data_IF_820964130003
#
_entry.id   IF_820964130003
#
_cell.length_a   1.000
_cell.length_b   1.000
_cell.length_c   1.000
_cell.angle_alpha   90.00
_cell.angle_beta   90.00
_cell.angle_gamma   90.00
#
_symmetry.space_group_name_H-M   'P 1'
#
loop_
_entity.id
_entity.type
_entity.pdbx_description
1 polymer ?
#
# COMPACT_ATOMS: atom_id res chain seq x y z
N UNK A 1 -13.18 -1.57 -8.30
CA UNK A 1 -12.78 -2.97 -8.65
C UNK A 1 -14.03 -3.31 -8.89
N UNK A 2 -15.31 -3.35 -7.75
CA UNK A 2 -16.61 -3.83 -7.81
C UNK A 2 -16.88 -4.38 -9.62
N UNK A 3 -16.94 -3.22 -10.43
CA UNK A 3 -17.43 -3.90 -11.49
C UNK A 3 -17.07 -4.97 -12.46
N UNK A 4 -15.77 -5.08 -12.12
CA UNK A 4 -14.93 -6.29 -12.41
C UNK A 4 -15.31 -7.73 -11.91
N UNK A 5 -16.22 -7.76 -10.87
CA UNK A 5 -16.97 -8.79 -10.46
C UNK A 5 -18.02 -8.79 -11.50
N UNK A 6 -19.03 -7.70 -11.16
CA UNK A 6 -20.42 -7.83 -11.75
C UNK A 6 -20.13 -8.04 -13.19
N UNK A 7 -19.37 -7.53 -13.90
CA UNK A 7 -18.82 -7.85 -15.41
C UNK A 7 -18.43 -9.58 -15.84
N UNK A 8 -18.07 -9.69 -14.72
CA UNK A 8 -17.17 -11.83 -15.14
C UNK A 8 -19.04 -12.13 -14.73
N UNK A 9 -19.24 -12.14 -14.13
CA UNK A 9 -20.66 -12.95 -13.55
C UNK A 9 -22.06 -12.45 -14.84
N UNK A 10 -21.71 -11.25 -15.33
CA UNK A 10 -23.06 -11.13 -16.26
C UNK A 10 -22.11 -11.48 -17.85
N UNK A 11 -20.96 -12.30 -17.67
CA UNK A 11 -20.54 -12.59 -19.13
C UNK A 11 -20.85 -14.01 -19.56
N UNK A 12 -21.04 -14.72 -18.06
CA UNK A 12 -20.60 -16.14 -17.60
C UNK A 12 -22.36 -16.52 -17.33
N UNK A 13 -22.90 -15.81 -16.10
CA UNK A 13 -24.33 -15.99 -16.25
C UNK A 13 -25.14 -15.36 -17.04
N UNK A 14 -24.78 -14.73 -17.94
CA UNK A 14 -26.00 -13.68 -18.48
C UNK A 14 -26.99 -12.46 -17.70
N UNK A 15 -27.96 -11.66 -18.11
CA UNK A 15 -28.15 -10.53 -17.47
C UNK A 15 -29.67 -11.01 -16.04
N UNK A 16 -29.76 -12.39 -16.65
CA UNK A 16 -31.22 -12.72 -15.69
C UNK A 16 -30.54 -13.26 -14.23
N UNK A 17 -29.02 -13.96 -14.29
CA UNK A 17 -28.82 -14.58 -13.66
C UNK A 17 -27.72 -13.71 -12.71
N UNK A 18 -27.07 -13.05 -13.22
CA UNK A 18 -25.63 -12.43 -12.68
C UNK A 18 -25.81 -11.05 -11.63
N UNK A 19 -26.87 -10.52 -11.75
CA UNK A 19 -27.50 -9.87 -10.75
C UNK A 19 -27.88 -10.51 -9.47
N UNK A 20 -28.96 -11.37 -9.38
CA UNK A 20 -29.22 -11.93 -7.68
C UNK A 20 -27.94 -12.67 -7.50
N UNK A 21 -26.93 -13.32 -8.11
CA UNK A 21 -26.01 -13.85 -7.52
C UNK A 21 -24.67 -13.13 -7.26
N UNK A 22 -24.78 -11.81 -7.59
CA UNK A 22 -24.03 -10.57 -7.12
C UNK A 22 -24.49 -9.83 -5.71
N UNK A 23 -26.36 -10.12 -5.88
CA UNK A 23 -26.87 -9.36 -4.46
C UNK A 23 -26.07 -10.47 -3.55
N UNK A 24 -25.87 -11.74 -3.51
CA UNK A 24 -25.77 -12.89 -2.36
C UNK A 24 -24.37 -12.36 -2.26
N UNK A 25 -23.00 -12.56 -3.16
CA UNK A 25 -22.03 -12.64 -2.93
C UNK A 25 -21.74 -10.81 -2.36
N UNK A 26 -22.62 -9.97 -1.81
CA UNK A 26 -22.43 -8.77 -1.41
C UNK A 26 -23.07 -8.04 -0.22
N UNK A 27 -24.22 -9.04 0.06
CA UNK A 27 -24.98 -8.65 0.90
C UNK A 27 -25.61 -10.56 1.99
N UNK A 28 -25.23 -10.19 3.00
CA UNK A 28 -25.74 -11.30 3.60
C UNK A 28 -24.84 -11.59 4.95
N UNK A 29 -25.40 -12.50 5.64
CA UNK A 29 -24.21 -13.14 6.86
C UNK A 29 -23.32 -14.14 5.93
N UNK A 30 -21.77 -13.80 5.95
CA UNK A 30 -20.81 -14.82 5.60
C UNK A 30 -20.71 -14.30 3.75
N UNK A 31 -21.38 -13.27 3.64
CA UNK A 31 -21.30 -12.61 1.54
C UNK A 31 -19.79 -12.15 1.78
N UNK A 32 -18.88 -13.06 0.76
CA UNK A 32 -17.66 -12.58 0.43
C UNK A 32 -17.32 -11.31 0.40
N UNK A 33 -17.77 -10.30 -0.55
CA UNK A 33 -17.86 -9.15 -0.90
C UNK A 33 -18.45 -8.13 0.14
N UNK A 34 -18.81 -8.15 1.05
CA UNK A 34 -19.25 -7.45 2.13
C UNK A 34 -18.57 -6.70 3.05
N UNK A 35 -17.36 -7.20 3.34
CA UNK A 35 -15.97 -6.40 4.08
C UNK A 35 -15.46 -5.47 2.86
N UNK A 36 -15.85 -5.42 1.52
CA UNK A 36 -15.03 -4.55 1.02
C UNK A 36 -16.18 -3.21 0.46
N UNK A 37 -17.46 -3.41 1.10
CA UNK A 37 -18.75 -2.54 0.55
C UNK A 37 -18.62 -1.52 2.09
N UNK A 38 -17.91 -1.58 2.87
CA UNK A 38 -17.46 -0.84 4.10
C UNK A 38 -17.10 0.33 3.71
N UNK A 39 -17.64 1.26 4.95
CA UNK A 39 -17.07 2.99 4.70
C UNK A 39 -15.85 3.20 5.06
N UNK A 40 -15.14 2.24 5.39
CA UNK A 40 -13.79 1.97 5.67
C UNK A 40 -12.67 0.76 5.00
N UNK A 41 -11.94 0.71 4.86
CA UNK A 41 -10.88 -0.48 4.52
C UNK A 41 -10.49 -1.61 5.69
N UNK A 42 -10.94 -1.16 6.76
CA UNK A 42 -10.18 -1.74 7.71
C UNK A 42 -10.50 -3.31 7.79
N UNK A 43 -11.96 -3.95 7.70
CA UNK A 43 -12.36 -4.61 7.39
C UNK A 43 -11.63 -5.55 6.42
N UNK A 44 -11.55 -5.16 4.96
CA UNK A 44 -10.78 -5.74 3.81
C UNK A 44 -9.28 -6.04 4.15
N UNK A 45 -8.57 -4.87 5.02
CA UNK A 45 -7.33 -4.76 5.03
C UNK A 45 -7.12 -5.75 6.23
N UNK A 46 -7.86 -5.92 7.76
CA UNK A 46 -7.89 -7.29 8.47
C UNK A 46 -7.87 -8.33 7.71
N UNK A 47 -8.71 -8.89 6.98
CA UNK A 47 -8.87 -9.97 6.18
C UNK A 47 -7.49 -10.24 5.35
N UNK A 48 -6.96 -9.94 5.10
CA UNK A 48 -6.00 -9.39 3.90
C UNK A 48 -4.51 -9.52 5.01
N UNK A 49 -4.70 -9.25 5.83
CA UNK A 49 -3.38 -9.00 7.26
C UNK A 49 -3.21 -10.70 7.52
N UNK A 50 -4.17 -11.81 7.57
CA UNK A 50 -4.10 -13.23 7.46
C UNK A 50 -3.15 -14.20 6.70
N UNK A 51 -2.55 -13.47 5.53
CA UNK A 51 -1.37 -13.63 4.40
C UNK A 51 -0.42 -14.07 5.01
N UNK A 52 -0.11 -12.52 6.00
CA UNK A 52 1.21 -12.50 6.63
C UNK A 52 2.02 -13.79 7.39
N UNK A 53 0.80 -14.01 8.42
CA UNK A 53 1.19 -15.05 8.94
C UNK A 53 1.24 -16.74 8.84
N UNK A 54 0.20 -16.76 7.21
CA UNK A 54 0.48 -17.78 6.57
C UNK A 54 1.55 -18.14 5.77
N UNK A 55 2.28 -17.04 5.45
CA UNK A 55 3.46 -17.29 4.74
C UNK A 55 4.30 -17.40 5.99
N UNK A 56 4.62 -16.54 7.26
CA UNK A 56 5.75 -16.51 8.15
C UNK A 56 6.14 -18.13 8.17
N UNK A 57 4.60 -18.85 8.32
CA UNK A 57 4.66 -20.60 8.87
C UNK A 57 5.08 -21.37 7.43
N UNK A 58 4.72 -20.92 6.25
CA UNK A 58 5.25 -21.71 5.24
C UNK A 58 6.35 -21.49 4.50
N UNK A 59 6.88 -20.02 4.88
CA UNK A 59 8.69 -19.91 4.84
C UNK A 59 9.09 -18.91 5.50
N UNK A 60 9.79 -18.72 6.64
CA UNK A 60 10.18 -17.54 7.66
C UNK A 60 10.73 -16.82 6.93
N UNK A 61 11.81 -17.31 5.54
CA UNK A 61 12.90 -16.41 5.20
C UNK A 61 12.23 -15.50 4.17
N UNK A 62 10.95 -16.18 3.82
CA UNK A 62 10.22 -14.80 3.27
C UNK A 62 9.61 -14.16 3.94
N UNK A 63 8.87 -14.13 4.61
CA UNK A 63 8.23 -13.15 5.80
C UNK A 63 8.95 -12.78 6.54
N UNK A 64 10.30 -12.92 6.94
CA UNK A 64 11.38 -11.78 6.98
C UNK A 64 11.95 -11.10 5.81
N UNK A 65 11.91 -11.19 4.98
CA UNK A 65 12.25 -10.57 3.95
C UNK A 65 10.87 -9.14 3.73
N UNK A 66 9.92 -9.62 3.49
CA UNK A 66 8.55 -8.83 3.34
C UNK A 66 8.51 -8.04 4.47
N UNK A 67 8.76 -8.18 5.77
CA UNK A 67 9.15 -7.63 7.19
C UNK A 67 10.05 -6.19 6.99
N UNK A 68 11.09 -6.94 6.91
CA UNK A 68 12.63 -5.85 6.68
C UNK A 68 12.30 -4.76 5.27
N UNK A 69 11.33 -4.80 4.27
CA UNK A 69 11.53 -4.02 3.45
C UNK A 69 10.07 -3.61 3.51
N UNK A 70 9.06 -3.92 4.72
CA UNK A 70 7.80 -3.10 5.56
C UNK A 70 7.10 -2.89 3.93
N UNK A 71 6.92 -3.94 3.54
CA UNK A 71 5.75 -4.00 2.12
C UNK A 71 5.04 -3.91 2.52
N UNK A 72 4.03 -4.67 3.42
CA UNK A 72 2.77 -4.38 4.10
C UNK A 72 2.00 -5.51 2.78
N UNK A 73 0.49 -5.52 3.13
CA UNK A 73 -0.24 -6.51 2.20
C UNK A 73 -0.89 -5.25 0.77
N UNK A 74 -0.55 -4.18 0.90
CA UNK A 74 -1.18 -3.45 -0.01
C UNK A 74 -1.30 -4.08 -1.31
N UNK A 75 -0.13 -3.88 -1.89
CA UNK A 75 0.13 -4.87 -3.19
C UNK A 75 -1.05 -5.47 -3.99
N UNK A 76 -1.42 -6.43 -2.61
CA UNK A 76 -2.43 -7.77 -2.75
C UNK A 76 -4.21 -7.04 -3.26
N UNK A 77 -4.14 -6.03 -2.57
CA UNK A 77 -5.38 -5.33 -2.28
C UNK A 77 -6.47 -5.38 -3.85
N UNK A 78 -5.87 -4.85 -4.69
CA UNK A 78 -6.31 -4.99 -5.75
C UNK A 78 -6.95 -6.31 -6.23
N UNK A 79 -5.84 -6.94 -6.34
CA UNK A 79 -6.34 -8.60 -6.49
C UNK A 79 -7.66 -9.44 -5.58
N UNK A 80 -7.52 -8.75 -4.27
CA UNK A 80 -8.40 -9.64 -3.65
C UNK A 80 -9.96 -9.40 -3.47
N UNK A 81 -9.58 -7.30 -3.77
CA UNK A 81 -10.93 -6.56 -4.40
C UNK A 81 -11.60 -6.81 -5.48
N UNK A 82 -10.98 -7.72 -6.39
CA UNK A 82 -11.65 -7.88 -7.47
C UNK A 82 -11.63 -9.65 -7.97
N UNK A 83 -11.09 -10.40 -7.14
CA UNK A 83 -10.98 -11.56 -7.16
C UNK A 83 -10.13 -12.00 -8.21
N UNK A 84 -9.23 -11.36 -9.07
CA UNK A 84 -7.85 -11.26 -9.73
C UNK A 84 -8.61 -10.63 -11.39
N UNK A 85 -10.08 -10.08 -11.48
CA UNK A 85 -10.47 -10.00 -12.58
C UNK A 85 -9.99 -8.83 -13.69
N UNK A 86 -8.98 -7.96 -13.05
CA UNK A 86 -8.59 -7.05 -13.82
C UNK A 86 -6.56 -7.25 -13.53
N UNK A 87 -6.01 -8.26 -12.96
CA UNK A 87 -5.01 -8.46 -12.59
C UNK A 87 -4.26 -10.21 -13.75
N UNK A 88 -5.36 -10.49 -14.16
CA UNK A 88 -5.13 -11.15 -15.47
C UNK A 88 -5.28 -11.42 -16.85
N UNK A 89 -4.16 -11.59 -17.67
CA UNK A 89 -4.48 -11.37 -18.75
C UNK A 89 -5.55 -12.44 -19.61
N UNK A 90 -5.47 -13.62 -18.68
CA UNK A 90 -6.29 -15.05 -19.48
C UNK A 90 -7.67 -14.68 -19.05
N UNK A 91 -8.79 -14.25 -19.45
CA UNK A 91 -10.09 -14.81 -18.68
C UNK A 91 -10.25 -15.91 -18.42
N UNK A 92 -10.20 -16.85 -19.10
CA UNK A 92 -10.15 -18.16 -18.81
C UNK A 92 -9.46 -18.60 -17.38
N UNK A 93 -8.87 -18.29 -16.96
CA UNK A 93 -8.21 -18.52 -15.50
C UNK A 93 -8.79 -17.35 -14.57
N UNK A 94 -9.09 -16.21 -14.88
CA UNK A 94 -10.20 -15.05 -13.88
C UNK A 94 -11.60 -16.44 -13.72
N UNK A 95 -12.41 -17.09 -14.71
CA UNK A 95 -13.74 -17.54 -14.65
C UNK A 95 -13.23 -18.66 -14.04
N UNK A 96 -12.18 -19.33 -13.96
CA UNK A 96 -11.68 -20.70 -13.23
C UNK A 96 -11.56 -20.29 -11.56
N UNK A 97 -10.95 -19.06 -11.35
CA UNK A 97 -10.71 -19.08 -10.29
C UNK A 97 -11.87 -18.72 -9.20
N UNK A 98 -12.82 -17.68 -10.06
CA UNK A 98 -14.12 -17.86 -9.69
C UNK A 98 -15.03 -18.76 -9.06
N UNK A 99 -15.16 -19.82 -10.40
CA UNK A 99 -15.49 -21.52 -9.94
C UNK A 99 -14.94 -22.07 -9.13
N UNK A 100 -14.00 -21.57 -8.29
CA UNK A 100 -12.92 -22.28 -7.09
C UNK A 100 -13.79 -21.25 -6.18
N UNK A 101 -13.59 -19.91 -6.06
CA UNK A 101 -14.45 -19.16 -4.67
C UNK A 101 -15.35 -18.96 -4.53
N UNK A 102 -16.26 -19.44 -5.10
CA UNK A 102 -17.53 -19.58 -5.30
C UNK A 102 -17.89 -20.68 -4.44
N UNK A 103 -17.38 -22.11 -4.45
CA UNK A 103 -17.21 -22.82 -3.86
C UNK A 103 -16.52 -23.31 -2.18
N UNK A 104 -15.64 -21.64 -2.31
CA UNK A 104 -14.70 -22.37 -1.24
C UNK A 104 -15.13 -21.42 -0.16
N UNK A 105 -14.71 -21.33 1.00
CA UNK A 105 -14.61 -20.59 2.46
C UNK A 105 -14.15 -19.42 1.74
N UNK A 106 -15.44 -17.51 2.60
CA UNK A 106 -15.32 -16.72 2.08
C UNK A 106 -13.29 -16.09 2.11
N UNK A 107 -12.85 -16.11 2.74
CA UNK A 107 -10.80 -16.18 3.31
C UNK A 107 -10.29 -16.85 2.08
N UNK A 108 -10.59 -17.78 1.57
CA UNK A 108 -9.53 -18.45 0.48
C UNK A 108 -9.01 -17.66 -0.56
N UNK A 109 -9.51 -16.53 -0.80
CA UNK A 109 -8.76 -15.95 -2.30
C UNK A 109 -7.29 -15.34 -1.37
N UNK A 110 -7.60 -15.11 -0.26
CA UNK A 110 -6.24 -14.66 0.30
C UNK A 110 -5.30 -15.34 0.87
N UNK A 111 -5.34 -17.13 0.46
CA UNK A 111 -4.76 -18.00 0.70
C UNK A 111 -4.15 -18.45 -0.98
N UNK A 112 -4.95 -18.07 -1.96
CA UNK A 112 -4.47 -18.23 -2.77
C UNK A 112 -3.51 -16.93 -3.19
N UNK A 113 -3.35 -15.53 -2.57
CA UNK A 113 -2.51 -14.58 -2.65
C UNK A 113 -1.68 -14.83 -1.75
N UNK A 114 -1.66 -16.18 -0.80
CA UNK A 114 -0.15 -15.86 -0.03
C UNK A 114 0.83 -17.27 -1.20
N UNK A 115 -0.17 -17.97 -1.65
CA UNK A 115 0.41 -19.47 -2.83
C UNK A 115 1.34 -18.35 -3.55
N UNK A 116 0.35 -17.21 -4.30
CA UNK A 116 1.33 -16.85 -5.31
C UNK A 116 2.31 -16.03 -4.71
N UNK A 117 2.60 -15.38 -3.49
CA UNK A 117 3.91 -14.63 -3.25
C UNK A 117 4.82 -15.94 -2.97
N UNK A 118 4.45 -17.05 -1.96
CA UNK A 118 5.40 -18.19 -2.36
C UNK A 118 5.90 -18.86 -3.11
N UNK A 119 5.07 -18.97 -4.21
CA UNK A 119 5.85 -19.37 -5.84
C UNK A 119 6.60 -18.87 -5.95
N UNK A 120 6.39 -16.88 -6.04
CA UNK A 120 7.72 -15.86 -6.67
C UNK A 120 8.38 -15.57 -5.06
N UNK A 121 8.67 -16.52 -4.03
CA UNK A 121 9.80 -16.30 -3.45
C UNK A 121 11.09 -16.07 -3.90
N UNK A 122 11.52 -16.85 -4.74
CA UNK A 122 12.99 -16.74 -5.74
C UNK A 122 12.93 -15.06 -6.06
N UNK A 123 12.36 -14.66 -6.99
CA UNK A 123 12.20 -13.52 -7.18
C UNK A 123 12.38 -12.38 -6.40
N UNK A 124 11.73 -12.54 -5.29
CA UNK A 124 11.31 -11.65 -4.00
C UNK A 124 12.51 -12.17 -3.76
N UNK A 125 13.30 -12.97 -3.17
CA UNK A 125 14.83 -13.29 -2.45
C UNK A 125 15.81 -12.63 -3.80
N UNK A 126 15.86 -12.11 -5.09
CA UNK A 126 16.43 -11.65 -5.74
C UNK A 126 16.26 -10.02 -5.91
N UNK A 127 15.42 -9.54 -5.76
CA UNK A 127 14.80 -8.72 -5.64
C UNK A 127 15.80 -7.45 -4.90
N UNK A 128 15.79 -6.21 -4.46
CA UNK A 128 15.99 -5.48 -4.01
C UNK A 128 15.05 -5.34 -2.46
N UNK A 129 15.85 -5.21 -1.74
CA UNK A 129 15.04 -5.08 0.13
C UNK A 129 14.54 -3.89 0.31
N UNK A 130 13.95 -3.36 -0.88
CA UNK A 130 13.23 -1.73 -0.68
C UNK A 130 11.78 -2.12 -0.66
N UNK A 131 10.91 -0.96 0.01
CA UNK A 131 9.39 -1.15 0.16
C UNK A 131 9.11 -1.00 -1.33
N UNK A 132 9.14 0.15 -1.56
CA UNK A 132 8.70 0.36 -3.26
C UNK A 132 9.17 -0.80 -4.16
N UNK A 133 10.51 -1.24 -4.07
CA UNK A 133 10.79 -2.56 -5.15
C UNK A 133 10.23 -3.28 -5.45
N UNK A 134 9.65 -3.92 -4.41
CA UNK A 134 9.13 -5.53 -3.90
C UNK A 134 7.50 -5.11 -4.07
N UNK A 135 7.17 -3.80 -3.78
CA UNK A 135 5.91 -3.10 -4.66
C UNK A 135 4.75 -3.63 -5.73
N UNK A 136 6.17 -2.87 -6.77
CA UNK A 136 6.12 -2.50 -7.81
C UNK A 136 6.21 -4.33 -8.39
N UNK A 137 7.09 -5.06 -8.01
CA UNK A 137 7.53 -7.04 -8.17
C UNK A 137 6.46 -7.50 -8.16
N UNK A 138 5.54 -7.29 -6.37
CA UNK A 138 4.33 -8.14 -6.87
C UNK A 138 3.21 -7.88 -6.94
N UNK A 139 3.02 -6.50 -7.51
CA UNK A 139 1.79 -5.86 -7.77
C UNK A 139 1.52 -6.25 -9.52
N UNK A 140 2.60 -6.80 -10.06
CA UNK A 140 2.18 -7.34 -11.65
C UNK A 140 2.61 -9.06 -11.26
N UNK A 141 1.31 -9.78 -11.88
CA UNK A 141 1.27 -11.04 -11.98
C UNK A 141 1.89 -11.57 -13.30
N UNK A 142 2.78 -12.67 -13.18
CA UNK A 142 3.40 -13.57 -14.54
C UNK A 142 2.53 -13.90 -15.05
N UNK A 143 2.28 -14.25 -16.80
CA UNK A 143 0.88 -14.28 -17.13
C UNK A 143 0.89 -16.25 -17.38
N UNK A 144 2.31 -16.57 -16.98
CA UNK A 144 2.10 -18.22 -17.22
C UNK A 144 2.20 -19.08 -15.56
N UNK A 145 1.67 -18.04 -14.50
CA UNK A 145 1.38 -18.35 -13.34
C UNK A 145 0.60 -20.39 -13.19
N UNK A 146 1.46 -20.85 -12.63
CA UNK A 146 0.28 -21.95 -12.94
C UNK A 146 -0.97 -22.04 -11.98
N UNK A 147 -2.08 -21.90 -11.97
CA UNK A 147 -3.08 -22.12 -11.05
C UNK A 147 -3.62 -22.71 -10.77
N UNK A 148 -3.40 -23.67 -11.51
CA UNK A 148 -3.74 -25.14 -10.80
C UNK A 148 -3.16 -25.71 -9.33
N UNK A 149 -2.29 -25.18 -9.65
CA UNK A 149 -0.72 -25.90 -8.65
C UNK A 149 -1.28 -24.68 -8.02
N UNK A 150 -1.26 -23.34 -7.89
CA UNK A 150 -1.47 -22.52 -7.32
C UNK A 150 -2.89 -22.53 -6.05
N UNK A 151 -3.62 -23.28 -6.83
CA UNK A 151 -5.00 -23.61 -5.92
C UNK A 151 -4.96 -24.71 -5.13
N UNK A 152 -4.18 -26.36 -5.24
CA UNK A 152 -3.55 -27.07 -4.64
C UNK A 152 -2.83 -26.48 -3.38
N UNK A 153 -1.55 -25.79 -3.75
CA UNK A 153 -0.78 -25.09 -2.54
C UNK A 153 -1.88 -23.97 -1.60
N UNK A 154 -2.49 -23.43 -2.28
CA UNK A 154 -3.55 -22.65 -1.02
C UNK A 154 -4.71 -23.50 -0.62
N UNK A 155 -5.02 -24.25 -0.69
CA UNK A 155 -5.97 -25.38 0.02
C UNK A 155 -5.26 -26.31 1.00
N UNK A 156 -3.95 -26.18 1.01
CA UNK A 156 -3.09 -27.03 1.93
C UNK A 156 -2.39 -26.01 2.89
N UNK A 157 -2.33 -24.91 2.41
CA UNK A 157 -2.10 -23.40 3.52
C UNK A 157 -3.36 -23.37 4.19
N UNK A 158 -4.75 -23.79 3.62
CA UNK A 158 -5.43 -23.37 4.14
C UNK A 158 -5.93 -24.37 5.40
N UNK A 159 -5.90 -25.97 5.18
CA UNK A 159 -5.73 -26.68 5.80
C UNK A 159 -4.49 -26.58 7.25
N UNK A 160 -3.94 -26.35 6.78
CA UNK A 160 -2.58 -26.47 8.10
C UNK A 160 -2.53 -24.86 8.69
N UNK A 161 -3.33 -24.20 8.20
CA UNK A 161 -3.63 -22.27 9.31
C UNK A 161 -5.58 -22.28 8.96
N UNK A 162 -5.88 -22.85 10.33
CA UNK A 162 -7.22 -22.23 10.14
C UNK A 162 -7.31 -20.84 10.60
N UNK A 163 -8.20 -20.07 10.06
CA UNK A 163 -8.55 -18.49 10.29
C UNK A 163 -8.54 -18.26 12.29
N UNK A 164 -9.60 -19.12 12.41
CA UNK A 164 -9.54 -18.67 14.07
C UNK A 164 -8.11 -19.13 14.85
N UNK A 165 -7.57 -19.53 14.05
CA UNK A 165 -6.20 -19.89 15.26
C UNK A 165 -5.09 -18.85 14.52
N UNK A 166 -5.18 -18.15 13.58
CA UNK A 166 -4.70 -17.23 13.44
C UNK A 166 -4.79 -15.95 13.53
N UNK A 167 -6.23 -15.84 13.98
CA UNK A 167 -6.61 -14.19 14.52
C UNK A 167 -5.89 -13.85 15.47
N UNK A 168 -5.55 -14.34 16.66
CA UNK A 168 -4.83 -13.72 17.35
C UNK A 168 -3.16 -12.84 17.04
N UNK A 169 -2.53 -13.86 16.40
CA UNK A 169 -1.51 -13.23 15.19
C UNK A 169 -2.05 -12.04 14.85
N UNK A 170 -3.10 -11.91 13.47
CA UNK A 170 -3.20 -11.32 13.50
C UNK A 170 -3.66 -9.63 13.92
N UNK A 171 -4.32 -9.76 15.10
CA UNK A 171 -4.66 -8.98 15.71
C UNK A 171 -3.70 -8.35 16.73
N UNK A 172 -2.55 -8.99 16.97
CA UNK A 172 -1.42 -8.88 16.89
C UNK A 172 -0.33 -7.39 16.30
N UNK A 173 -0.26 -8.19 15.02
CA UNK A 173 0.36 -7.37 13.81
C UNK A 173 -0.20 -6.39 14.09
N UNK A 174 -1.46 -6.05 13.80
CA UNK A 174 -2.53 -4.76 13.82
C UNK A 174 -2.28 -3.90 14.43
N UNK A 175 -1.89 -4.24 16.21
CA UNK A 175 -1.86 -3.43 17.19
C UNK A 175 -0.17 -3.08 17.19
N UNK A 176 0.74 -3.70 16.29
CA UNK A 176 2.10 -3.17 16.24
C UNK A 176 2.18 -2.65 15.17
N UNK A 177 1.59 -2.38 14.10
CA UNK A 177 1.39 -1.57 12.89
C UNK A 177 0.96 -0.02 13.21
N UNK A 178 -0.50 -0.33 14.30
CA UNK A 178 -0.75 1.16 14.39
C UNK A 178 0.17 2.08 15.36
N UNK A 179 0.64 1.51 16.32
CA UNK A 179 1.51 1.86 17.34
C UNK A 179 3.20 2.59 16.90
N UNK A 180 3.30 1.88 15.64
CA UNK A 180 4.45 2.06 14.42
C UNK A 180 3.98 3.57 14.37
N UNK A 181 2.79 3.78 13.75
CA UNK A 181 2.04 4.88 12.41
C UNK A 181 2.04 5.85 13.75
N UNK A 182 1.37 5.22 14.92
CA UNK A 182 1.32 6.83 16.01
C UNK A 182 2.69 7.29 16.40
N UNK A 183 3.70 6.18 16.62
CA UNK A 183 4.91 7.18 17.22
C UNK A 183 5.81 7.67 15.36
N UNK A 184 5.36 7.00 14.80
CA UNK A 184 5.71 8.03 13.95
C UNK A 184 4.86 9.14 13.10
N UNK A 185 3.75 9.87 13.17
CA UNK A 185 3.29 10.86 13.44
C UNK A 185 3.32 11.70 14.60
N UNK A 186 3.90 11.25 15.81
CA UNK A 186 4.55 12.35 16.84
C UNK A 186 5.85 12.23 16.22
N UNK A 187 6.69 11.60 16.13
CA UNK A 187 8.21 11.92 15.06
C UNK A 187 7.63 13.26 14.35
N UNK A 188 6.95 12.82 13.79
CA UNK A 188 6.72 13.99 12.79
C UNK A 188 6.23 15.45 12.77
N UNK A 189 5.38 15.28 13.84
CA UNK A 189 4.57 16.50 14.39
C UNK A 189 5.74 17.18 15.48
N UNK A 190 6.52 16.63 16.30
CA UNK A 190 8.13 17.10 16.78
C UNK A 190 8.60 18.20 15.80
N UNK A 191 9.15 17.06 14.67
CA UNK A 191 10.05 17.93 13.60
C UNK A 191 9.29 18.82 13.13
N UNK A 192 8.16 18.96 13.06
CA UNK A 192 7.42 19.79 12.73
C UNK A 192 7.43 21.12 13.61
N UNK A 193 7.12 21.14 14.78
CA UNK A 193 6.96 22.14 15.39
C UNK A 193 8.33 22.62 15.87
N UNK A 194 9.41 21.78 15.87
CA UNK A 194 10.96 22.05 16.45
C UNK A 194 11.60 22.95 14.73
N UNK A 195 10.76 22.75 13.26
CA UNK A 195 11.53 23.47 12.37
C UNK A 195 10.41 25.11 12.93
N UNK A 196 9.29 25.03 12.83
CA UNK A 196 8.59 26.28 13.26
C UNK A 196 9.11 26.84 13.93
N UNK A 197 9.62 26.31 15.24
CA UNK A 197 10.47 27.16 16.21
C UNK A 197 11.83 27.66 15.23
N UNK A 198 12.08 26.76 15.20
CA UNK A 198 13.67 27.34 14.17
C UNK A 198 13.36 28.33 13.19
N UNK A 199 12.59 28.34 12.29
CA UNK A 199 11.85 29.80 11.54
C UNK A 199 11.61 30.40 12.23
N UNK A 200 10.72 30.49 13.31
CA UNK A 200 10.28 31.72 14.19
C UNK A 200 11.42 32.36 14.77
N UNK A 201 12.37 31.61 15.28
CA UNK A 201 13.43 31.91 15.48
C UNK A 201 14.78 32.76 14.94
N UNK A 202 14.74 32.08 13.84
CA UNK A 202 15.41 32.74 12.36
C UNK A 202 14.76 34.02 11.82
N UNK A 203 13.81 34.10 12.05
CA UNK A 203 13.11 35.24 12.03
C UNK A 203 12.94 36.37 12.93
N UNK A 204 12.95 36.05 13.93
CA UNK A 204 12.85 36.88 15.44
C UNK A 204 14.65 37.64 15.24
N UNK A 205 15.77 36.78 14.52
CA UNK A 205 17.47 37.15 14.96
C UNK A 205 17.30 37.98 13.87
N UNK A 206 16.67 37.70 12.20
CA UNK A 206 16.73 38.55 11.61
C UNK A 206 16.10 39.60 11.63
N UNK A 207 15.04 40.10 11.90
CA UNK A 207 14.54 40.99 12.93
C UNK A 207 15.43 42.08 13.75
N UNK A 208 16.27 41.26 15.36
CA UNK A 208 17.14 41.71 15.62
C UNK A 208 18.07 42.31 14.74
N UNK A 209 18.47 42.00 13.68
CA UNK A 209 19.96 42.11 12.91
C UNK A 209 19.68 43.80 11.99
N UNK A 210 18.14 43.60 11.31
CA UNK A 210 17.73 44.79 10.65
C UNK A 210 17.51 45.91 11.23
N UNK A 211 17.85 46.61 10.73
CA UNK A 211 17.99 48.48 11.93
C UNK A 211 16.91 49.10 11.54
N UNK A 212 16.34 49.61 12.24
CA UNK A 212 15.09 50.39 12.83
C UNK A 212 14.17 51.03 11.22
N UNK A 213 15.49 51.31 10.99
CA UNK A 213 15.18 53.07 9.64
C UNK A 213 14.75 51.94 8.44
N UNK A 214 15.12 50.39 8.12
CA UNK A 214 14.84 49.93 6.89
C UNK A 214 13.47 48.86 7.39
N UNK A 215 12.80 49.17 8.45
CA UNK A 215 11.74 48.52 8.75
C UNK A 215 10.25 49.36 8.54
N UNK A 216 10.76 50.90 8.50
CA UNK A 216 9.57 52.04 8.66
C UNK A 216 9.75 52.53 6.60
N UNK A 217 9.99 51.56 5.79
CA UNK A 217 10.61 51.81 4.53
C UNK A 217 9.04 50.93 3.68
N UNK A 218 8.09 51.41 3.41
CA UNK A 218 6.43 50.40 2.87
C UNK A 218 7.46 49.89 1.42
N UNK A 219 8.36 49.08 1.81
CA UNK A 219 8.59 48.24 -0.24
C UNK A 219 7.06 47.24 -0.15
N UNK A 220 6.48 47.21 -1.17
CA UNK A 220 5.67 45.93 -1.27
C UNK A 220 6.45 45.02 -1.92
N UNK A 221 5.93 44.09 -1.52
CA UNK A 221 6.85 42.33 -1.47
C UNK A 221 7.46 42.17 -2.70
N UNK A 222 6.72 43.15 -3.90
CA UNK A 222 7.54 42.38 -5.26
C UNK A 222 8.64 43.56 -5.60
N UNK A 223 8.59 44.50 -5.03
CA UNK A 223 9.52 45.38 -4.96
C UNK A 223 11.12 44.97 -4.43
N UNK A 224 10.57 44.26 -2.97
CA UNK A 224 11.56 43.63 -1.95
C UNK A 224 12.44 42.41 -2.57
N UNK A 225 11.06 41.59 -3.88
CA UNK A 225 12.12 40.44 -4.22
C UNK A 225 13.31 40.41 -4.99
N UNK A 226 12.82 41.70 -6.10
CA UNK A 226 13.09 42.19 -7.26
C UNK A 226 14.68 42.89 -6.78
N UNK A 227 14.48 43.59 -6.09
CA UNK A 227 15.66 43.91 -5.36
C UNK A 227 16.92 42.62 -4.45
N UNK A 228 16.46 42.00 -4.01
CA UNK A 228 17.68 41.02 -3.31
C UNK A 228 17.32 39.68 -4.63
N UNK A 229 16.63 39.86 -5.78
CA UNK A 229 16.95 38.65 -6.78
C UNK A 229 18.53 39.61 -8.08
N UNK A 230 18.43 40.77 -7.78
CA UNK A 230 19.49 41.71 -8.04
C UNK A 230 20.71 41.93 -7.59
N UNK A 231 20.96 42.12 -6.15
CA UNK A 231 21.74 42.00 -5.65
C UNK A 231 22.07 40.26 -5.63
N UNK A 232 21.83 39.32 -5.29
CA UNK A 232 22.19 37.88 -5.54
C UNK A 232 22.99 38.02 -6.75
N UNK A 233 22.37 38.45 -7.86
CA UNK A 233 23.15 38.15 -8.99
C UNK A 233 24.58 39.02 -9.35
N UNK A 234 23.88 40.50 -8.71
CA UNK A 234 25.58 40.91 -8.48
C UNK A 234 26.75 40.26 -7.84
N UNK A 235 26.43 40.03 -6.89
CA UNK A 235 27.32 38.88 -5.58
C UNK A 235 27.61 38.10 -6.20
N UNK A 236 26.71 36.88 -6.81
CA UNK A 236 27.05 36.19 -7.77
C UNK A 236 28.32 35.97 -9.35
N UNK A 237 28.12 37.34 -9.76
CA UNK A 237 29.24 38.36 -10.51
C UNK A 237 29.99 38.71 -10.34
N UNK A 238 30.52 39.22 -9.04
CA UNK A 238 32.04 39.54 -8.76
C UNK A 238 32.22 38.39 -7.70
N UNK A 239 31.81 38.06 -7.50
CA UNK A 239 32.78 36.73 -6.87
C UNK A 239 32.24 34.99 -7.33
N UNK A 240 32.30 34.95 -8.87
CA UNK A 240 32.26 33.46 -9.44
C UNK A 240 33.17 32.28 -8.48
N UNK A 241 33.60 32.46 -7.72
CA UNK A 241 34.79 31.38 -6.70
C UNK A 241 34.14 30.63 -6.03
N UNK A 242 33.07 31.00 -5.21
CA UNK A 242 32.37 30.22 -4.33
C UNK A 242 31.26 29.12 -5.00
N UNK A 243 30.87 29.40 -6.25
CA UNK A 243 29.94 28.38 -6.78
C UNK A 243 30.46 27.19 -8.10
N UNK A 244 32.08 27.56 -8.41
CA UNK A 244 32.82 26.74 -9.62
C UNK A 244 33.83 26.33 -9.31
N UNK A 245 34.18 25.95 -7.64
CA UNK A 245 35.48 25.22 -7.20
C UNK A 245 34.52 24.13 -6.57
N UNK A 246 34.12 22.93 -7.23
CA UNK A 246 34.35 21.75 -7.11
C UNK A 246 34.99 20.70 -8.37
#
# INVERSE_FOLDING_TARGET
GYHDVAITLLLVCGDKASFPLLCRLSYGPGAPLAPFMQTTMQPTQHLLNYMLPVISRADRKLAECLDKAQVGTMFALPWYLTWFGHSLNKYADVVRLYDYFLCAPPLFPVYVTAAIVLYRADEVFNCECDMAMLHCLLSRLPDDLPFEDILVTAKRLYEDNDPTDLEAEVAALERREEEQRRLDEERLKRRQLANRRNTSGLAARLRRCVPAALRAVPWSRRAALATATVLLGIYVYYRPDLLFNR
#
